data_IF_800931601746
#
_entry.id   IF_800931601746
#
_cell.length_a   1.000
_cell.length_b   1.000
_cell.length_c   1.000
_cell.angle_alpha   90.00
_cell.angle_beta   90.00
_cell.angle_gamma   90.00
#
_symmetry.space_group_name_H-M   'P 1'
#
loop_
_entity.id
_entity.type
_entity.pdbx_description
1 polymer ?
#
# COMPACT_ATOMS: atom_id res chain seq x y z
N UNK A 1 23.78 6.49 -1.13
CA UNK A 1 23.13 5.85 -1.74
C UNK A 1 24.18 4.64 -2.03
N UNK A 2 24.09 3.59 -2.07
CA UNK A 2 24.63 2.28 -2.77
C UNK A 2 23.91 1.54 -4.18
N UNK A 3 25.13 -0.01 -4.53
CA UNK A 3 24.61 -0.64 -5.79
C UNK A 3 23.49 -0.96 -5.59
N UNK A 4 22.93 -1.73 -3.98
CA UNK A 4 22.50 -2.89 -3.80
C UNK A 4 20.79 -2.29 -3.83
N UNK A 5 20.56 -1.00 -3.91
CA UNK A 5 19.26 -0.30 -3.58
C UNK A 5 18.67 0.35 -4.97
N UNK A 6 17.82 0.24 -5.35
CA UNK A 6 17.16 0.63 -6.43
C UNK A 6 16.30 1.48 -6.47
N UNK A 7 15.50 2.17 -7.43
CA UNK A 7 14.50 3.36 -7.49
C UNK A 7 13.73 2.34 -8.49
N UNK A 8 12.28 1.36 -7.87
CA UNK A 8 11.69 1.07 -8.88
C UNK A 8 10.38 2.10 -8.92
N UNK A 9 9.83 1.67 -10.11
CA UNK A 9 9.01 3.10 -11.05
C UNK A 9 7.76 2.01 -12.03
N UNK A 10 6.95 2.45 -11.63
CA UNK A 10 5.71 2.38 -12.40
C UNK A 10 4.44 3.12 -13.11
N UNK A 11 3.68 3.03 -14.02
CA UNK A 11 3.26 4.24 -14.72
C UNK A 11 1.89 3.17 -14.86
N UNK A 12 1.01 4.56 -15.10
CA UNK A 12 -0.50 4.12 -15.49
C UNK A 12 -0.74 2.98 -16.82
N UNK A 13 -0.10 2.96 -17.71
CA UNK A 13 -0.41 2.60 -18.62
C UNK A 13 0.39 0.90 -18.63
N UNK A 14 1.39 0.97 -17.41
CA UNK A 14 1.45 -0.94 -16.88
C UNK A 14 2.88 -0.74 -17.25
N UNK A 15 4.07 0.19 -18.04
CA UNK A 15 5.08 0.05 -18.16
C UNK A 15 5.80 0.22 -16.38
N UNK A 16 7.05 -0.56 -16.24
CA UNK A 16 7.59 -0.22 -15.09
C UNK A 16 9.63 -0.04 -15.26
N UNK A 17 9.51 0.54 -14.37
CA UNK A 17 11.42 0.77 -14.44
C UNK A 17 12.39 0.59 -13.21
N UNK A 18 13.52 -0.16 -13.29
CA UNK A 18 14.27 -0.01 -11.94
C UNK A 18 15.40 0.90 -12.46
N UNK A 19 15.82 1.56 -11.79
CA UNK A 19 17.06 2.56 -11.56
C UNK A 19 17.91 2.35 -10.47
N UNK A 20 19.60 2.09 -10.15
CA UNK A 20 20.08 2.39 -9.50
C UNK A 20 20.46 3.35 -8.64
N UNK A 21 19.98 3.42 -7.41
CA UNK A 21 19.28 4.67 -6.31
C UNK A 21 20.98 5.65 -6.46
N UNK A 22 21.89 5.02 -6.80
CA UNK A 22 23.19 5.75 -6.90
C UNK A 22 23.14 6.73 -7.85
N UNK A 23 22.35 6.34 -9.11
CA UNK A 23 22.18 7.45 -10.41
C UNK A 23 21.07 9.03 -9.90
N UNK A 24 20.75 8.64 -8.74
CA UNK A 24 19.81 9.86 -7.83
C UNK A 24 21.06 10.79 -6.70
N UNK A 25 22.20 10.15 -6.84
CA UNK A 25 22.88 10.68 -6.18
C UNK A 25 23.39 12.48 -5.87
N UNK A 26 23.21 13.00 -6.84
CA UNK A 26 23.51 14.36 -7.75
C UNK A 26 22.29 15.22 -8.16
N UNK A 27 21.11 15.27 -7.46
CA UNK A 27 19.97 15.93 -7.68
C UNK A 27 20.03 17.63 -7.68
N UNK A 28 19.36 18.30 -8.70
CA UNK A 28 19.49 19.73 -8.75
C UNK A 28 18.23 20.21 -8.27
N UNK A 29 18.61 21.54 -8.27
CA UNK A 29 17.30 22.05 -7.79
C UNK A 29 15.94 21.96 -9.04
N UNK A 30 16.39 22.28 -10.11
CA UNK A 30 15.34 22.13 -11.24
C UNK A 30 15.02 20.65 -11.36
N UNK A 31 15.22 19.75 -10.68
CA UNK A 31 15.27 18.64 -10.30
C UNK A 31 15.77 17.68 -11.83
N UNK A 32 15.80 16.57 -11.86
CA UNK A 32 16.47 15.78 -12.48
C UNK A 32 14.95 14.50 -13.27
N UNK A 33 15.77 13.83 -14.44
CA UNK A 33 14.39 13.27 -15.34
C UNK A 33 15.01 11.61 -14.53
N UNK A 34 13.41 10.96 -13.69
CA UNK A 34 13.76 9.68 -13.29
C UNK A 34 13.05 8.52 -14.52
N UNK A 35 12.38 8.97 -15.33
CA UNK A 35 11.45 8.24 -16.62
C UNK A 35 11.21 9.31 -17.13
N UNK A 36 11.04 8.62 -18.60
CA UNK A 36 10.81 9.19 -19.89
C UNK A 36 9.49 8.06 -20.09
N UNK A 37 7.87 9.28 -20.08
CA UNK A 37 6.82 8.95 -19.93
C UNK A 37 6.73 8.89 -21.62
N UNK A 38 5.62 8.28 -21.93
CA UNK A 38 4.54 8.71 -23.49
C UNK A 38 3.69 9.29 -23.14
N UNK A 39 2.88 10.48 -23.97
CA UNK A 39 1.72 10.75 -24.51
C UNK A 39 0.70 10.36 -23.51
N UNK A 40 -0.07 11.22 -22.72
CA UNK A 40 -1.10 10.09 -21.82
C UNK A 40 -1.02 9.03 -20.84
N UNK A 41 0.50 8.84 -20.87
CA UNK A 41 0.87 8.37 -19.61
C UNK A 41 1.46 9.16 -18.43
N UNK A 42 1.36 8.34 -17.04
CA UNK A 42 2.30 9.41 -16.06
C UNK A 42 2.59 8.39 -14.63
N UNK A 43 3.36 8.27 -14.23
CA UNK A 43 4.21 8.03 -13.01
C UNK A 43 3.00 7.44 -11.81
N UNK A 44 2.61 6.47 -11.51
CA UNK A 44 1.66 6.56 -10.38
C UNK A 44 2.37 5.92 -9.48
N UNK A 45 3.66 4.97 -9.03
CA UNK A 45 4.34 4.54 -7.91
C UNK A 45 5.08 4.88 -7.93
N UNK A 46 6.63 4.86 -6.95
CA UNK A 46 7.89 4.92 -6.42
C UNK A 46 8.05 4.16 -5.66
N UNK A 47 9.12 3.37 -5.34
CA UNK A 47 9.28 2.60 -4.36
C UNK A 47 10.95 2.18 -4.00
N UNK A 48 11.78 2.55 -3.43
CA UNK A 48 13.11 1.99 -3.13
C UNK A 48 12.55 0.69 -2.62
N UNK A 49 13.99 -0.40 -3.60
CA UNK A 49 13.87 -1.88 -2.89
C UNK A 49 15.27 -2.08 -3.13
N UNK A 50 15.95 -3.59 -2.85
CA UNK A 50 16.58 -4.26 -2.43
C UNK A 50 17.34 -5.36 -3.60
N UNK A 51 16.51 -5.48 -4.74
CA UNK A 51 16.80 -6.32 -5.56
C UNK A 51 15.72 -7.64 -5.74
N UNK A 52 15.47 -7.83 -4.26
CA UNK A 52 14.78 -9.35 -3.65
C UNK A 52 13.42 -9.25 -3.75
N UNK A 53 12.91 -7.82 -3.75
CA UNK A 53 11.53 -7.86 -3.61
C UNK A 53 10.40 -8.27 -4.32
N UNK A 54 9.36 -8.42 -4.33
CA UNK A 54 8.29 -8.57 -4.85
C UNK A 54 7.66 -7.46 -5.81
N UNK A 55 7.71 -7.22 -6.64
CA UNK A 55 6.26 -6.18 -7.44
C UNK A 55 5.04 -6.77 -7.67
N UNK A 56 4.53 -5.77 -6.97
CA UNK A 56 3.09 -5.99 -7.42
C UNK A 56 2.11 -4.67 -7.84
N UNK A 57 1.66 -5.52 -9.30
CA UNK A 57 1.12 -4.10 -9.97
C UNK A 57 -0.92 -4.28 -9.76
N UNK A 58 -1.78 -3.32 -9.72
CA UNK A 58 -3.12 -3.65 -9.47
C UNK A 58 -3.40 -2.45 -10.93
N UNK A 59 -4.51 -3.14 -11.68
CA UNK A 59 -5.41 -2.37 -12.91
C UNK A 59 -6.58 -1.65 -11.67
N UNK A 60 -7.21 -1.19 -11.95
CA UNK A 60 -8.68 -0.15 -12.34
C UNK A 60 -9.66 -1.34 -12.50
N UNK A 61 -9.54 -2.33 -13.03
CA UNK A 61 -10.15 -3.89 -13.85
C UNK A 61 -10.15 -4.71 -12.71
N UNK A 62 -9.51 -4.41 -11.36
CA UNK A 62 -9.43 -5.70 -10.16
C UNK A 62 -8.51 -6.40 -10.56
N UNK A 63 -7.83 -6.62 -11.41
CA UNK A 63 -6.33 -7.17 -11.56
C UNK A 63 -5.24 -6.94 -11.52
N UNK A 64 -4.42 -7.75 -10.62
CA UNK A 64 -3.02 -7.81 -10.33
C UNK A 64 -2.01 -8.89 -11.42
N UNK A 65 -0.89 -8.46 -10.98
CA UNK A 65 0.40 -9.51 -11.55
C UNK A 65 1.09 -9.02 -10.38
N UNK A 66 2.05 -10.37 -9.68
CA UNK A 66 2.92 -10.28 -9.10
C UNK A 66 4.19 -11.19 -9.99
N UNK A 67 5.11 -10.45 -9.58
CA UNK A 67 6.58 -10.42 -10.25
C UNK A 67 8.26 -10.28 -9.04
N UNK A 68 8.75 -11.11 -9.05
CA UNK A 68 10.74 -10.84 -9.27
C UNK A 68 10.73 -9.31 -9.56
N UNK A 69 11.45 -8.42 -8.60
CA UNK A 69 11.72 -7.20 -9.05
C UNK A 69 13.05 -7.54 -10.06
N UNK A 70 13.80 -8.75 -10.03
CA UNK A 70 14.90 -9.33 -10.53
C UNK A 70 14.67 -9.40 -11.92
N UNK A 71 13.17 -9.40 -12.22
CA UNK A 71 12.98 -9.98 -13.99
C UNK A 71 12.82 -8.15 -14.91
N UNK A 72 13.39 -7.17 -13.84
CA UNK A 72 13.20 -5.88 -14.46
C UNK A 72 14.79 -6.18 -14.26
N UNK A 73 15.36 -5.73 -15.09
CA UNK A 73 16.87 -4.87 -15.03
C UNK A 73 17.19 -3.56 -15.01
N UNK A 74 18.71 -3.16 -14.05
CA UNK A 74 18.36 -1.91 -13.75
C UNK A 74 19.04 -0.90 -15.66
N UNK A 75 18.08 0.02 -15.08
CA UNK A 75 18.33 0.87 -16.42
C UNK A 75 18.64 2.37 -16.05
N UNK A 76 19.01 3.18 -17.04
CA UNK A 76 19.17 4.79 -16.67
C UNK A 76 18.05 5.37 -16.92
N UNK A 77 18.49 6.41 -16.08
CA UNK A 77 16.83 7.36 -15.69
C UNK A 77 16.37 7.53 -17.11
N UNK A 78 16.60 8.11 -17.94
CA UNK A 78 16.21 8.76 -19.34
C UNK A 78 15.67 7.30 -20.09
N UNK A 79 15.68 6.40 -19.74
CA UNK A 79 15.21 4.89 -20.60
C UNK A 79 13.65 5.05 -19.97
N UNK A 80 12.98 4.37 -21.03
CA UNK A 80 11.41 4.13 -20.87
C UNK A 80 10.68 3.16 -19.49
N UNK A 81 11.91 1.98 -19.68
CA UNK A 81 11.28 0.89 -18.83
C UNK A 81 10.97 0.21 -20.20
N UNK A 82 9.58 -1.19 -19.00
CA UNK A 82 9.75 -2.39 -19.88
C UNK A 82 8.21 -2.67 -19.37
N UNK A 83 7.22 -3.60 -20.12
CA UNK A 83 6.30 -4.26 -19.61
C UNK A 83 6.05 -4.64 -18.07
N UNK A 84 5.37 -4.19 -17.52
CA UNK A 84 4.86 -4.80 -16.57
C UNK A 84 3.61 -5.47 -16.13
N UNK A 85 2.86 -4.77 -16.58
CA UNK A 85 1.64 -5.54 -16.85
C UNK A 85 0.95 -4.97 -18.41
N UNK A 86 0.18 -5.75 -18.68
CA UNK A 86 -0.57 -5.92 -19.98
C UNK A 86 -1.98 -5.58 -19.80
N UNK A 87 -2.43 -4.41 -20.18
CA UNK A 87 -3.97 -3.80 -19.72
C UNK A 87 -4.54 -3.86 -21.13
N UNK A 88 -5.76 -4.20 -20.88
CA UNK A 88 -6.67 -4.15 -21.90
C UNK A 88 -7.30 -2.60 -22.60
N UNK A 89 -8.14 -2.12 -23.25
CA UNK A 89 -8.03 -1.29 -23.74
C UNK A 89 -9.31 -0.38 -22.95
N UNK A 90 -8.77 1.04 -22.52
CA UNK A 90 -9.36 1.73 -21.48
C UNK A 90 -9.20 1.42 -20.18
N UNK A 91 -8.46 0.25 -19.45
CA UNK A 91 -7.53 0.00 -18.44
C UNK A 91 -6.52 1.17 -17.76
N UNK A 92 -6.09 0.87 -16.38
CA UNK A 92 -4.84 1.42 -16.10
C UNK A 92 -4.36 0.63 -14.91
N UNK A 93 -3.14 1.03 -14.49
CA UNK A 93 -2.63 0.59 -13.30
C UNK A 93 -2.94 1.59 -12.88
N UNK A 94 -3.65 1.66 -11.32
CA UNK A 94 -3.54 2.29 -9.96
C UNK A 94 -2.92 2.37 -8.87
N UNK A 95 -2.26 1.34 -8.97
CA UNK A 95 -1.26 0.89 -7.59
C UNK A 95 -0.38 -0.03 -7.61
N UNK A 96 1.13 0.57 -7.43
CA UNK A 96 1.99 -1.00 -7.46
C UNK A 96 2.78 -0.83 -5.87
N UNK A 97 2.66 -2.25 -5.48
CA UNK A 97 3.54 -2.64 -3.96
C UNK A 97 4.50 -3.00 -4.12
N UNK A 98 5.45 -2.97 -2.94
CA UNK A 98 6.35 -3.75 -2.92
C UNK A 98 6.91 -4.85 -1.87
N UNK A 99 6.47 -6.34 -1.81
CA UNK A 99 6.11 -7.17 -1.17
C UNK A 99 7.44 -7.63 -0.41
N UNK A 100 8.22 -7.42 0.20
CA UNK A 100 9.46 -8.14 0.85
C UNK A 100 9.35 -9.79 1.12
N UNK A 101 8.19 -9.97 1.67
CA UNK A 101 7.68 -11.56 1.99
C UNK A 101 6.43 -11.39 2.07
N UNK A 102 5.66 -12.46 2.38
CA UNK A 102 4.36 -13.13 2.18
C UNK A 102 3.37 -12.99 3.39
N UNK A 103 4.10 -12.28 4.44
CA UNK A 103 3.40 -11.92 5.64
C UNK A 103 2.06 -10.91 5.96
N UNK A 104 2.68 -10.39 4.91
CA UNK A 104 1.13 -8.73 4.81
C UNK A 104 0.03 -9.37 4.03
N UNK A 105 -0.73 -8.64 3.99
CA UNK A 105 -1.85 -8.46 3.28
C UNK A 105 -2.53 -7.65 2.14
N UNK A 106 -2.81 -7.39 1.57
CA UNK A 106 -3.36 -6.37 0.17
C UNK A 106 -4.78 -6.28 0.57
N UNK A 107 -5.03 -5.28 1.43
CA UNK A 107 -6.39 -4.26 1.21
C UNK A 107 -6.60 -3.72 0.01
N UNK A 108 -7.82 -3.98 -0.65
CA UNK A 108 -8.11 -3.53 -2.28
C UNK A 108 -9.38 -3.32 -1.56
N UNK A 109 -10.10 -1.61 -2.27
CA UNK A 109 -11.04 -1.10 -1.61
C UNK A 109 -11.52 -0.44 -3.53
N UNK A 110 -12.80 -0.97 -3.99
CA UNK A 110 -13.90 -0.14 -4.97
C UNK A 110 -14.59 1.11 -5.00
N UNK A 111 -14.83 1.50 -5.90
CA UNK A 111 -15.54 3.08 -6.16
C UNK A 111 -16.67 2.83 -5.45
N UNK A 112 -17.43 2.23 -5.00
CA UNK A 112 -18.96 1.66 -4.57
C UNK A 112 -18.33 1.26 -2.87
N UNK A 113 -17.40 1.47 -2.56
CA UNK A 113 -17.49 1.24 -1.15
C UNK A 113 -16.76 -0.56 -0.40
N UNK A 114 -16.93 -1.37 -1.58
CA UNK A 114 -16.57 -2.61 -1.19
C UNK A 114 -14.90 -2.78 -1.21
N UNK A 115 -14.63 -4.21 -0.26
CA UNK A 115 -13.29 -4.49 -0.39
C UNK A 115 -12.95 -5.68 0.10
N UNK A 116 -11.98 -5.90 1.07
CA UNK A 116 -11.34 -6.98 1.53
C UNK A 116 -9.90 -6.98 1.74
N UNK A 117 -9.52 -7.61 2.40
CA UNK A 117 -7.69 -7.96 2.81
C UNK A 117 -7.75 -9.32 2.27
N UNK A 118 -6.66 -9.94 1.28
CA UNK A 118 -5.93 -11.02 0.78
C UNK A 118 -4.57 -11.01 1.24
N UNK A 119 -4.28 -12.29 1.64
CA UNK A 119 -2.79 -12.78 1.92
C UNK A 119 -2.18 -12.41 0.57
N UNK A 120 -0.63 -11.56 0.80
CA UNK A 120 -0.30 -11.79 -0.36
C UNK A 120 0.28 -13.06 -0.95
N UNK A 121 0.68 -14.12 -0.25
CA UNK A 121 0.79 -15.90 -0.23
C UNK A 121 -0.50 -15.90 -1.56
N UNK A 122 -1.78 -15.23 -1.26
CA UNK A 122 -2.65 -15.47 -2.63
C UNK A 122 -2.14 -15.25 -3.78
N UNK A 123 -1.56 -14.16 -3.93
CA UNK A 123 -1.16 -13.10 -5.76
C UNK A 123 0.16 -14.61 -5.30
N UNK A 124 -0.28 -15.60 -6.47
CA UNK A 124 1.24 -16.44 -7.16
C UNK A 124 1.78 -15.37 -7.60
N UNK A 125 3.25 -15.65 -7.78
CA UNK A 125 4.50 -15.27 -8.54
C UNK A 125 3.88 -15.67 -10.15
N UNK A 126 4.16 -14.91 -11.42
CA UNK A 126 4.35 -14.88 -12.49
C UNK A 126 5.00 -14.35 -12.99
N UNK A 127 4.95 -14.32 -14.40
CA UNK A 127 6.20 -13.51 -15.22
C UNK A 127 5.51 -12.13 -15.60
N UNK A 128 5.98 -11.05 -15.26
CA UNK A 128 6.16 -9.52 -15.61
C UNK A 128 5.40 -9.61 -17.05
N UNK A 129 4.55 -8.46 -17.56
CA UNK A 129 3.56 -8.38 -18.53
C UNK A 129 2.55 -9.25 -19.24
N UNK A 130 2.43 -9.96 -18.60
CA UNK A 130 0.89 -10.73 -18.23
C UNK A 130 -0.36 -9.70 -17.75
N UNK A 131 -1.45 -10.69 -18.79
CA UNK A 131 -2.72 -9.52 -17.95
C UNK A 131 -2.90 -9.33 -16.35
N UNK A 132 -2.30 -10.63 -15.96
CA UNK A 132 -2.61 -10.52 -14.21
C UNK A 132 -3.82 -11.52 -13.90
N UNK A 133 -4.00 -12.36 -12.21
CA UNK A 133 -5.36 -12.34 -12.01
C UNK A 133 -6.04 -11.53 -10.96
N UNK A 134 -6.97 -12.25 -11.15
CA UNK A 134 -8.10 -11.52 -10.67
C UNK A 134 -7.90 -10.99 -8.86
N UNK A 135 -7.36 -10.00 -8.55
CA UNK A 135 -7.74 -9.26 -7.27
C UNK A 135 -8.48 -8.97 -6.51
N UNK A 136 -9.70 -8.53 -7.31
CA UNK A 136 -11.28 -8.44 -6.93
C UNK A 136 -12.11 -8.52 -7.77
N UNK A 137 -13.56 -9.17 -7.36
CA UNK A 137 -14.58 -9.12 -8.71
C UNK A 137 -14.94 -7.94 -8.46
N UNK A 138 -14.66 -6.95 -9.64
CA UNK A 138 -15.18 -6.12 -10.19
C UNK A 138 -16.68 -5.96 -10.61
N UNK A 139 -18.08 -5.56 -10.54
CA UNK A 139 -19.27 -5.37 -11.04
C UNK A 139 -19.64 -4.28 -11.03
N UNK A 140 -20.89 -4.54 -11.40
CA UNK A 140 -21.65 -3.08 -11.29
C UNK A 140 -21.84 -2.44 -10.03
N UNK A 141 -22.50 -3.54 -9.03
CA UNK A 141 -22.26 -3.57 -7.56
C UNK A 141 -21.03 -2.75 -7.16
N UNK A 142 -19.75 -3.68 -7.84
CA UNK A 142 -18.87 -3.09 -6.61
C UNK A 142 -17.81 -1.78 -7.39
N UNK A 143 -18.19 -1.66 -8.57
CA UNK A 143 -17.87 -0.60 -9.85
C UNK A 143 -15.67 -0.89 -9.97
N UNK A 144 -15.01 0.35 -10.36
CA UNK A 144 -13.36 -0.14 -10.60
C UNK A 144 -13.05 -0.41 -9.42
N UNK A 145 -11.80 -0.77 -9.38
CA UNK A 145 -10.92 -0.75 -8.00
C UNK A 145 -9.99 0.85 -7.97
N UNK A 146 -10.05 1.32 -6.93
CA UNK A 146 -9.80 2.39 -6.99
C UNK A 146 -8.50 2.98 -5.68
N UNK A 147 -8.10 1.52 -5.07
CA UNK A 147 -6.88 1.12 -4.28
C UNK A 147 -6.78 -0.11 -4.24
N UNK A 148 -5.34 -0.32 -3.47
CA UNK A 148 -4.90 -1.27 -3.18
C UNK A 148 -3.39 -0.73 -2.58
N UNK A 149 -3.76 -1.22 -1.05
CA UNK A 149 -2.65 -1.02 0.19
C UNK A 149 -1.99 -2.29 0.39
N UNK A 150 -0.76 -2.38 0.85
CA UNK A 150 0.18 -3.21 1.63
C UNK A 150 -0.31 -2.60 3.18
N UNK A 151 -0.93 -3.86 3.89
CA UNK A 151 -1.29 -3.56 5.62
C UNK A 151 -1.32 -5.00 6.12
N UNK A 152 -0.75 -4.85 7.66
CA UNK A 152 -0.53 -5.78 8.45
C UNK A 152 -2.12 -5.20 10.18
N UNK A 153 -2.29 -6.39 10.23
CA UNK A 153 -3.26 -6.46 10.90
C UNK A 153 -3.22 -5.43 12.17
N UNK A 154 -2.64 -4.87 12.38
CA UNK A 154 -2.25 -3.89 13.68
C UNK A 154 -2.22 -2.01 12.93
N UNK A 155 -2.12 -2.38 11.33
CA UNK A 155 -2.27 -0.91 10.99
C UNK A 155 -3.79 -0.44 10.70
N UNK A 156 -4.05 0.53 10.67
CA UNK A 156 -5.08 2.05 10.24
C UNK A 156 -4.92 2.42 8.84
N UNK A 157 -6.20 2.23 8.45
CA UNK A 157 -6.70 2.84 7.16
C UNK A 157 -7.39 3.83 6.96
N UNK A 158 -7.22 5.06 6.41
CA UNK A 158 -8.89 5.78 6.08
C UNK A 158 -8.80 6.03 4.64
N UNK A 159 -10.40 5.70 4.51
CA UNK A 159 -11.40 5.78 2.86
C UNK A 159 -11.42 6.97 3.29
N UNK A 160 -11.18 7.78 1.89
CA UNK A 160 -11.76 8.89 1.67
C UNK A 160 -13.11 9.32 0.18
N UNK A 161 -14.09 9.38 0.68
CA UNK A 161 -15.32 9.34 -0.09
C UNK A 161 -15.37 10.82 -1.09
N UNK A 162 -15.33 10.90 -2.36
CA UNK A 162 -15.50 12.49 -3.14
C UNK A 162 -17.15 12.98 -2.54
N UNK A 163 -17.62 12.67 -1.26
CA UNK A 163 -19.12 13.37 -0.47
C UNK A 163 -17.96 13.75 0.92
N UNK A 164 -16.71 14.17 0.77
CA UNK A 164 -15.92 14.96 1.73
C UNK A 164 -16.29 14.14 3.34
N UNK A 165 -16.27 13.10 3.14
CA UNK A 165 -16.43 11.78 4.49
C UNK A 165 -14.82 10.73 4.59
N UNK A 166 -14.37 11.16 5.62
CA UNK A 166 -13.15 10.23 6.12
C UNK A 166 -13.97 9.61 7.01
N UNK A 167 -13.18 8.18 6.71
CA UNK A 167 -13.25 6.65 7.96
C UNK A 167 -12.04 6.41 8.09
N UNK A 168 -11.58 6.56 9.42
CA UNK A 168 -10.54 5.68 9.83
C UNK A 168 -10.67 3.84 9.79
N UNK A 169 -10.52 3.08 9.69
CA UNK A 169 -10.54 1.89 9.67
C UNK A 169 -9.56 0.80 10.20
N UNK A 170 -9.46 0.08 11.61
CA UNK A 170 -8.20 -0.79 12.21
C UNK A 170 -8.27 -1.93 11.06
N UNK A 171 -7.09 -2.02 10.54
CA UNK A 171 -7.42 -3.34 9.35
C UNK A 171 -7.93 -4.40 9.41
N UNK A 172 -7.61 -4.84 11.00
CA UNK A 172 -8.14 -6.26 11.79
C UNK A 172 -9.53 -6.23 11.39
N UNK A 173 -10.27 -5.26 11.76
CA UNK A 173 -11.85 -5.36 11.55
C UNK A 173 -12.33 -5.35 9.69
N UNK A 174 -11.04 -5.42 9.33
CA UNK A 174 -11.77 -5.50 7.52
C UNK A 174 -11.96 -7.08 7.70
N UNK A 175 -12.67 -7.85 6.43
CA UNK A 175 -12.77 -9.43 6.23
C UNK A 175 -11.54 -9.79 5.29
N UNK A 176 -10.41 -10.58 5.94
CA UNK A 176 -10.06 -11.41 5.09
C UNK A 176 -10.48 -12.23 4.30
N UNK A 177 -10.53 -12.55 3.03
CA UNK A 177 -11.03 -12.83 2.03
C UNK A 177 -10.01 -13.65 0.62
N UNK A 178 -10.50 -14.33 0.10
CA UNK A 178 -10.01 -14.63 -1.12
C UNK A 178 -9.88 -13.86 -2.15
N UNK A 179 -9.20 -13.77 -3.23
CA UNK A 179 -9.15 -13.29 -4.58
C UNK A 179 -10.21 -12.72 -5.44
N UNK A 180 -10.99 -13.72 -5.64
CA UNK A 180 -11.85 -13.88 -6.36
C UNK A 180 -12.78 -13.72 -5.79
N UNK A 181 -13.32 -12.71 -4.76
CA UNK A 181 -14.55 -12.56 -4.31
C UNK A 181 -14.77 -11.44 -5.06
N UNK A 182 -15.69 -10.80 -4.40
CA UNK A 182 -16.51 -9.33 -4.39
C UNK A 182 -16.33 -8.63 -3.09
N UNK A 183 -15.71 -8.95 -1.83
CA UNK A 183 -15.55 -8.17 -0.60
C UNK A 183 -16.73 -8.23 -0.42
N UNK A 184 -16.65 -7.08 0.72
CA UNK A 184 -18.04 -6.78 1.91
C UNK A 184 -17.65 -5.15 2.02
N UNK A 185 -18.73 -4.44 2.74
CA UNK A 185 -18.92 -3.36 2.42
C UNK A 185 -17.80 -2.70 3.26
N UNK A 186 -17.15 -2.01 3.11
CA UNK A 186 -15.58 -1.27 3.77
C UNK A 186 -16.52 0.63 4.45
N UNK A 187 -17.17 0.59 3.14
CA UNK A 187 -17.91 2.37 3.93
C UNK A 187 -19.71 2.22 3.44
N UNK A 188 -20.59 2.50 3.83
CA UNK A 188 -21.67 3.37 3.00
C UNK A 188 -21.77 4.61 2.61
N UNK A 189 -21.78 4.85 1.19
CA UNK A 189 -21.52 5.77 0.15
C UNK A 189 -23.10 6.50 0.30
N UNK A 190 -23.54 7.76 0.17
CA UNK A 190 -24.07 8.31 -0.08
C UNK A 190 -24.06 8.19 -1.63
N UNK A 191 -25.97 8.30 -1.77
CA UNK A 191 -26.07 8.40 -3.69
C UNK A 191 -25.28 9.34 -4.23
N UNK A 192 -24.90 9.29 -5.02
CA UNK A 192 -24.41 9.78 -5.61
C UNK A 192 -22.62 10.12 -5.79
N UNK A 193 -22.13 9.40 -4.64
CA UNK A 193 -20.74 9.24 -4.47
C UNK A 193 -20.11 8.55 -4.13
N UNK A 194 -19.09 8.24 -4.67
CA UNK A 194 -17.79 7.04 -4.50
C UNK A 194 -16.67 7.42 -3.77
N UNK A 195 -16.27 6.32 -3.44
CA UNK A 195 -14.95 6.29 -3.03
C UNK A 195 -13.27 6.57 -3.55
N UNK A 196 -13.39 8.08 -3.79
CA UNK A 196 -11.90 8.24 -3.92
C UNK A 196 -10.51 7.31 -3.78
N UNK A 197 -10.19 7.16 -2.42
CA UNK A 197 -8.87 6.82 -2.07
C UNK A 197 -9.16 6.01 -0.87
N UNK A 198 -7.94 5.20 -0.54
CA UNK A 198 -7.73 4.55 0.83
C UNK A 198 -6.34 4.92 0.65
N UNK A 199 -5.92 5.20 2.51
CA UNK A 199 -4.41 5.48 2.24
C UNK A 199 -4.19 4.70 3.66
N UNK A 200 -3.11 4.48 3.54
CA UNK A 200 -2.70 3.80 4.87
C UNK A 200 -1.88 4.95 5.88
N UNK A 201 -2.93 4.82 7.16
CA UNK A 201 -2.44 5.74 8.21
C UNK A 201 -0.81 5.69 8.81
N UNK A 202 0.08 6.61 8.40
CA UNK A 202 1.08 6.81 9.17
C UNK A 202 0.86 6.72 11.01
N UNK A 203 2.15 5.59 11.30
CA UNK A 203 1.75 5.36 13.36
C UNK A 203 2.76 6.93 13.43
N UNK A 204 2.05 7.97 14.19
CA UNK A 204 2.70 8.90 14.50
C UNK A 204 4.17 8.48 15.34
N UNK A 205 5.09 9.05 15.55
CA UNK A 205 6.11 9.02 16.65
C UNK A 205 5.21 9.18 18.12
N UNK A 206 4.23 9.83 18.23
CA UNK A 206 3.37 10.11 19.58
C UNK A 206 2.76 8.87 20.18
N UNK A 207 2.53 7.90 19.37
CA UNK A 207 1.64 6.60 19.85
C UNK A 207 2.33 5.95 20.11
N UNK A 208 3.38 5.40 20.12
CA UNK A 208 4.66 4.60 20.52
C UNK A 208 4.77 5.24 22.11
N UNK A 209 4.42 5.95 22.42
CA UNK A 209 5.17 6.81 23.81
C UNK A 209 3.86 6.11 25.00
N UNK A 210 2.10 6.11 24.42
CA UNK A 210 1.28 5.97 25.21
C UNK A 210 1.12 4.33 25.15
N UNK A 211 2.04 3.34 24.94
CA UNK A 211 1.62 2.16 24.62
C UNK A 211 2.88 1.62 25.63
N UNK A 212 3.96 2.66 26.42
CA UNK A 212 4.81 2.06 27.39
C UNK A 212 4.83 2.69 28.39
N UNK A 213 3.80 2.38 29.33
CA UNK A 213 3.59 1.94 30.65
C UNK A 213 2.85 3.30 31.57
N UNK A 214 1.40 3.31 32.20
CA UNK A 214 0.75 3.14 32.66
C UNK A 214 0.53 2.35 33.62
N UNK A 215 1.07 1.54 34.13
CA UNK A 215 0.75 0.27 35.32
C UNK A 215 0.20 1.51 36.42
N UNK A 216 -0.64 1.27 37.54
CA UNK A 216 -1.22 2.34 38.16
C UNK A 216 -0.51 1.87 39.63
N UNK A 217 -0.45 2.93 40.21
CA UNK A 217 0.67 2.93 42.04
C UNK A 217 -0.14 2.11 42.82
N UNK A 218 0.51 1.15 43.08
CA UNK A 218 0.12 0.46 44.64
C UNK A 218 0.59 1.31 45.71
N UNK A 219 -0.72 1.62 46.76
CA UNK A 219 -0.22 2.33 48.09
C UNK A 219 0.87 1.52 49.13
N UNK A 220 1.44 1.28 49.00
CA UNK A 220 2.66 0.86 50.22
C UNK A 220 1.97 1.47 51.14
N UNK A 221 1.68 1.43 52.46
CA UNK A 221 1.11 2.11 53.74
C UNK A 221 2.38 2.15 54.47
N UNK A 222 2.82 3.82 55.11
CA UNK A 222 3.63 3.95 56.30
C UNK A 222 2.75 3.52 57.85
N UNK A 223 3.24 3.13 58.82
CA UNK A 223 2.74 2.36 59.74
C UNK A 223 3.32 3.62 60.57
N UNK A 224 2.45 4.68 61.28
CA UNK A 224 2.39 5.69 62.13
C UNK A 224 3.52 5.08 63.55
N UNK A 225 4.02 5.73 63.94
CA UNK A 225 4.64 5.61 65.71
C UNK A 225 4.27 6.19 66.29
N UNK A 226 3.79 5.49 67.35
CA UNK A 226 2.74 5.94 68.80
C UNK A 226 3.86 6.95 69.70
N UNK A 227 3.11 7.46 70.24
CA UNK A 227 3.60 8.38 71.77
C UNK A 227 4.17 8.05 72.57
N UNK A 228 5.26 8.03 73.31
CA UNK A 228 5.54 7.27 74.44
C UNK A 228 6.57 8.49 74.92
N UNK A 229 5.80 8.57 76.73
CA UNK A 229 5.61 9.50 77.49
C UNK A 229 7.17 9.87 78.27
N UNK A 230 7.36 11.60 78.93
CA UNK A 230 7.75 11.56 80.25
C UNK A 230 9.04 11.35 80.28
N UNK A 231 10.17 12.38 79.94
CA UNK A 231 10.90 12.96 81.15
C UNK A 231 11.71 13.72 81.17
#
# INVERSE_FOLDING_TARGET
>A
FDEEHFVFMATSEGTVKKTALTAFSNPRKAGIIAVSLDDGDHLIGVAITDGDSDVMLFSDAGKAVRFAESDVRPMGREARGVRGMTLEEGQRVIAMLVAKDESQSVLTATENGYGKRTPVAEYTRHGRGTKGMIAIQTSDRNGRLVGAVLVEPNNEVMLISTGAVLIRTRVEDIRELGRATQGVTLINLDEGTSLAGIEKVAESDVDVVMSEGEEPQDAGGEPAPEQGDEA
#
